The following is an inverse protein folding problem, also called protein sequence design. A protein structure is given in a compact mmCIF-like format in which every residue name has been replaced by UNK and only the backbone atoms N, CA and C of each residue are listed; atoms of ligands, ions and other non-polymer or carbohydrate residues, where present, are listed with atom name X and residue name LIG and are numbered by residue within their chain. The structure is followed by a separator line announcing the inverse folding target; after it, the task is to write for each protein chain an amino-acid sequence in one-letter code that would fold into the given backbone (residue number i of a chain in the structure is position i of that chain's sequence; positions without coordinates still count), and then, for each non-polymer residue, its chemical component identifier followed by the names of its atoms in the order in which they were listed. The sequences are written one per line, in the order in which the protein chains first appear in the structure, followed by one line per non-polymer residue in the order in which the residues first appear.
data_IF_171505401430
#
_entry.id   IF_171505401430
#
_cell.length_a   1.000
_cell.length_b   1.000
_cell.length_c   1.000
_cell.angle_alpha   90.00
_cell.angle_beta   90.00
_cell.angle_gamma   90.00
#
_symmetry.space_group_name_H-M   'P 1'
#
loop_
_entity.id
_entity.type
_entity.pdbx_description
1 polymer ?
#
# COMPACT_ATOMS: atom_id res chain seq x y z
N UNK A 1 -25.51 -18.64 -2.87
CA UNK A 1 -24.73 -20.13 -2.98
C UNK A 1 -23.41 -19.26 -3.38
N UNK A 2 -22.20 -19.44 -3.42
CA UNK A 2 -21.03 -18.20 -3.91
C UNK A 2 -20.36 -19.79 -4.50
N UNK A 3 -19.93 -19.42 -5.77
CA UNK A 3 -19.04 -19.91 -6.48
C UNK A 3 -17.86 -19.22 -6.67
N UNK A 4 -16.48 -19.76 -6.69
CA UNK A 4 -14.92 -19.59 -7.73
C UNK A 4 -13.97 -20.25 -8.61
N UNK A 5 -13.34 -19.72 -9.10
CA UNK A 5 -12.27 -20.10 -9.90
C UNK A 5 -11.35 -21.31 -8.80
N UNK A 6 -11.51 -22.13 -9.07
CA UNK A 6 -10.39 -23.41 -7.89
C UNK A 6 -9.02 -23.47 -8.14
N UNK A 7 -8.24 -22.89 -7.62
CA UNK A 7 -6.83 -23.38 -7.75
C UNK A 7 -6.33 -24.46 -7.20
N UNK A 8 -6.72 -24.88 -5.88
CA UNK A 8 -7.00 -26.78 -5.87
C UNK A 8 -7.46 -27.38 -7.42
N UNK A 9 -8.53 -27.24 -7.43
CA UNK A 9 -8.72 -28.03 -9.32
C UNK A 9 -8.08 -27.60 -9.91
N UNK A 10 -7.52 -26.62 -10.57
CA UNK A 10 -6.74 -26.17 -11.17
C UNK A 10 -5.27 -27.23 -11.55
N UNK A 11 -4.71 -26.90 -9.95
CA UNK A 11 -3.71 -27.91 -9.47
C UNK A 11 -3.41 -29.26 -9.91
N UNK A 12 -4.75 -30.05 -9.70
CA UNK A 12 -5.58 -31.60 -10.04
C UNK A 12 -5.39 -31.48 -11.75
N UNK A 13 -5.59 -30.27 -12.41
CA UNK A 13 -6.09 -30.61 -14.25
C UNK A 13 -4.48 -30.22 -14.55
N UNK A 14 -3.59 -29.59 -13.94
CA UNK A 14 -2.04 -28.87 -14.71
C UNK A 14 -1.51 -29.74 -14.16
N UNK A 15 -1.61 -30.77 -12.83
CA UNK A 15 -1.03 -31.90 -12.52
C UNK A 15 0.28 -31.37 -12.67
N UNK A 16 0.16 -29.98 -11.97
CA UNK A 16 1.27 -28.81 -11.12
C UNK A 16 1.28 -29.20 -9.43
N UNK A 17 1.63 -29.04 -8.59
CA UNK A 17 1.67 -28.69 -7.46
C UNK A 17 2.19 -27.16 -7.12
N UNK A 18 0.68 -26.29 -6.73
CA UNK A 18 0.77 -24.92 -6.77
C UNK A 18 0.78 -24.61 -5.10
N UNK A 19 1.07 -25.26 -4.50
CA UNK A 19 1.99 -25.53 -2.88
C UNK A 19 2.73 -24.81 -1.99
N UNK A 20 3.80 -24.79 -3.70
CA UNK A 20 5.16 -24.13 -3.09
C UNK A 20 5.42 -22.78 -4.11
N UNK A 21 3.99 -22.62 -4.99
CA UNK A 21 4.06 -21.21 -5.61
C UNK A 21 3.83 -19.95 -4.42
N UNK A 22 4.84 -18.65 -4.14
CA UNK A 22 4.36 -17.46 -3.50
C UNK A 22 2.95 -17.44 -3.64
N UNK A 23 2.31 -16.40 -2.27
CA UNK A 23 0.94 -16.61 -2.18
C UNK A 23 0.89 -15.27 -3.04
N UNK A 24 1.60 -14.39 -3.17
CA UNK A 24 1.15 -13.60 -4.40
C UNK A 24 1.21 -13.64 -5.61
N UNK A 25 1.65 -14.81 -6.14
CA UNK A 25 1.64 -14.94 -7.97
C UNK A 25 0.05 -16.15 -7.76
N UNK A 26 -0.18 -16.89 -6.79
CA UNK A 26 -0.97 -17.22 -6.81
C UNK A 26 -2.38 -16.26 -6.74
N UNK A 27 -2.45 -15.27 -6.23
CA UNK A 27 -3.78 -14.42 -5.99
C UNK A 27 -3.61 -14.09 -7.67
N UNK A 28 -1.87 -13.59 -8.65
CA UNK A 28 -2.34 -13.17 -9.54
C UNK A 28 -2.80 -14.43 -10.77
N UNK A 29 -2.43 -15.46 -10.84
CA UNK A 29 -3.16 -16.73 -11.28
C UNK A 29 -4.27 -17.02 -11.07
N UNK A 30 -5.02 -16.44 -9.78
CA UNK A 30 -7.07 -16.80 -9.76
C UNK A 30 -7.24 -15.98 -10.92
N UNK A 31 -6.65 -14.74 -10.74
CA UNK A 31 -7.26 -13.25 -11.44
C UNK A 31 -6.94 -13.63 -12.89
N UNK A 32 -5.44 -14.47 -13.75
CA UNK A 32 -5.46 -14.74 -15.14
C UNK A 32 -6.43 -15.74 -15.53
N UNK A 33 -7.07 -17.14 -14.12
CA UNK A 33 -7.75 -18.12 -14.37
C UNK A 33 -8.83 -17.11 -14.92
N UNK A 34 -9.32 -16.71 -13.76
CA UNK A 34 -10.83 -15.83 -13.94
C UNK A 34 -10.88 -15.32 -15.01
N UNK A 35 -10.35 -14.81 -15.64
CA UNK A 35 -10.43 -13.88 -16.86
C UNK A 35 -9.88 -14.61 -18.20
N UNK A 36 -9.48 -15.52 -18.40
CA UNK A 36 -8.96 -16.38 -19.32
C UNK A 36 -9.96 -16.82 -20.19
N UNK A 37 -10.57 -15.46 -21.05
CA UNK A 37 -11.62 -15.53 -22.36
C UNK A 37 -10.65 -15.88 -23.37
N UNK A 38 -9.79 -16.17 -24.04
CA UNK A 38 -8.65 -16.97 -25.03
C UNK A 38 -8.43 -16.04 -26.06
N UNK A 39 -8.62 -14.64 -25.40
CA UNK A 39 -8.28 -13.26 -26.06
C UNK A 39 -7.04 -12.48 -25.17
N UNK A 40 -7.88 -11.88 -24.17
CA UNK A 40 -6.92 -11.09 -23.38
C UNK A 40 -5.78 -11.44 -22.42
N UNK A 41 -6.62 -12.85 -22.15
CA UNK A 41 -6.06 -13.82 -21.37
C UNK A 41 -5.91 -15.04 -21.50
N UNK A 42 -4.88 -16.19 -22.40
CA UNK A 42 -5.22 -17.31 -22.77
C UNK A 42 -4.91 -18.52 -21.90
N UNK A 43 -5.44 -19.54 -22.17
CA UNK A 43 -4.72 -20.63 -21.47
C UNK A 43 -3.64 -20.93 -21.19
N UNK A 44 -2.94 -20.67 -22.20
CA UNK A 44 -1.34 -20.48 -22.35
C UNK A 44 -0.31 -19.59 -21.07
N UNK A 45 -1.28 -18.65 -20.51
CA UNK A 45 -0.86 -17.62 -19.76
C UNK A 45 -0.88 -18.46 -18.16
N UNK A 46 -2.29 -18.96 -17.92
CA UNK A 46 -2.31 -19.56 -16.77
C UNK A 46 -2.02 -20.75 -16.38
N UNK A 47 -1.31 -21.59 -17.43
CA UNK A 47 -0.58 -22.84 -17.54
C UNK A 47 1.39 -22.15 -16.79
N UNK A 48 1.54 -21.27 -17.56
CA UNK A 48 2.92 -20.14 -17.53
C UNK A 48 3.25 -20.36 -16.28
N UNK A 49 2.38 -19.11 -16.26
CA UNK A 49 2.16 -18.75 -14.22
C UNK A 49 2.00 -20.10 -13.55
N UNK A 50 0.85 -21.01 -13.77
CA UNK A 50 1.30 -22.01 -12.59
C UNK A 50 2.63 -22.71 -12.61
N UNK A 51 2.69 -22.99 -13.59
CA UNK A 51 4.64 -23.73 -13.69
C UNK A 51 6.00 -22.80 -13.31
N UNK A 52 5.49 -21.45 -12.57
CA UNK A 52 6.88 -20.73 -12.70
C UNK A 52 7.99 -21.30 -11.79
N UNK A 53 9.01 -21.01 -12.59
CA UNK A 53 10.20 -21.37 -12.05
C UNK A 53 11.12 -20.44 -11.33
N UNK A 54 11.38 -20.35 -9.93
CA UNK A 54 11.86 -19.52 -8.66
C UNK A 54 13.35 -18.88 -9.29
N UNK A 55 14.22 -20.35 -9.82
CA UNK A 55 15.38 -19.91 -10.65
C UNK A 55 15.52 -19.53 -11.58
N UNK A 56 14.62 -19.60 -12.28
CA UNK A 56 14.36 -18.89 -13.76
C UNK A 56 13.09 -18.57 -14.24
N UNK A 57 12.71 -17.21 -14.10
CA UNK A 57 11.21 -17.18 -14.16
C UNK A 57 10.97 -16.76 -15.90
N UNK A 58 9.97 -17.17 -16.69
CA UNK A 58 9.92 -16.81 -18.21
C UNK A 58 10.38 -15.64 -18.19
N UNK A 59 10.89 -14.89 -19.12
CA UNK A 59 10.23 -13.68 -20.08
C UNK A 59 9.38 -13.57 -20.68
N UNK A 60 7.92 -13.48 -19.94
CA UNK A 60 6.69 -13.77 -19.95
C UNK A 60 5.87 -12.90 -19.74
N UNK A 61 5.15 -12.15 -20.67
CA UNK A 61 3.98 -11.36 -19.89
C UNK A 61 2.74 -12.29 -19.43
N UNK A 62 2.24 -11.15 -18.44
CA UNK A 62 1.18 -11.81 -17.41
C UNK A 62 0.20 -10.73 -17.76
N UNK A 63 -1.04 -11.12 -18.45
CA UNK A 63 -2.28 -10.57 -18.34
C UNK A 63 -2.75 -10.59 -16.56
N UNK A 64 -3.09 -9.29 -16.38
CA UNK A 64 -3.75 -9.23 -14.65
C UNK A 64 -4.41 -8.32 -14.63
N UNK A 65 -5.85 -8.67 -14.92
CA UNK A 65 -7.03 -7.83 -14.52
C UNK A 65 -7.31 -7.53 -13.04
N UNK A 66 -7.35 -6.45 -12.33
CA UNK A 66 -7.47 -5.76 -11.09
C UNK A 66 -9.09 -6.43 -10.53
N UNK A 67 -9.55 -5.90 -9.66
CA UNK A 67 -10.61 -6.30 -9.06
C UNK A 67 -11.47 -4.60 -8.52
N UNK A 68 -10.52 -3.75 -8.62
CA UNK A 68 -10.51 -2.38 -8.34
C UNK A 68 -9.44 -1.29 -8.97
N UNK A 69 -9.91 -0.20 -8.97
CA UNK A 69 -8.80 0.90 -8.89
C UNK A 69 -9.01 2.03 -7.78
N UNK A 70 -8.06 2.45 -7.00
CA UNK A 70 -7.61 3.45 -6.26
C UNK A 70 -7.15 4.62 -7.05
N UNK A 71 -7.90 6.31 -6.53
CA UNK A 71 -6.79 7.25 -7.18
C UNK A 71 -6.47 8.10 -6.50
N UNK A 72 -5.62 9.26 -6.37
CA UNK A 72 -5.47 10.33 -5.87
C UNK A 72 -5.77 11.72 -5.95
N UNK A 73 -6.53 12.75 -5.97
CA UNK A 73 -7.12 13.98 -6.47
C UNK A 73 -5.94 14.57 -7.87
N UNK A 74 -4.72 14.43 -7.60
CA UNK A 74 -3.81 15.02 -8.91
C UNK A 74 -3.60 14.26 -10.01
N UNK A 75 -3.58 13.02 -9.75
CA UNK A 75 -3.86 12.01 -10.56
C UNK A 75 -5.18 11.47 -11.07
N UNK A 76 -6.56 11.77 -10.32
CA UNK A 76 -7.56 10.96 -10.77
C UNK A 76 -8.35 12.53 -11.13
N UNK A 77 -8.26 13.81 -10.87
CA UNK A 77 -8.44 14.73 -12.07
C UNK A 77 -8.33 14.77 -13.27
N UNK A 78 -6.95 14.30 -14.05
CA UNK A 78 -6.64 14.33 -15.33
C UNK A 78 -7.44 13.10 -16.06
N UNK A 79 -7.44 12.08 -14.85
CA UNK A 79 -8.29 10.62 -15.71
C UNK A 79 -9.30 11.09 -15.51
N UNK A 80 -10.35 11.45 -14.92
CA UNK A 80 -11.67 11.74 -15.20
C UNK A 80 -11.97 12.73 -16.33
N UNK A 81 -10.98 13.46 -16.44
CA UNK A 81 -11.05 14.92 -17.45
C UNK A 81 -10.80 13.48 -19.33
N UNK A 82 -10.28 13.03 -19.31
CA UNK A 82 -9.92 11.82 -20.16
C UNK A 82 -11.02 11.08 -20.36
N UNK A 83 -11.84 10.31 -19.48
CA UNK A 83 -13.09 9.70 -19.41
C UNK A 83 -14.20 10.61 -20.16
N UNK A 84 -14.04 12.37 -19.23
CA UNK A 84 -15.28 12.74 -20.28
C UNK A 84 -15.09 13.09 -21.73
N UNK A 85 -13.67 13.53 -22.06
CA UNK A 85 -12.86 13.48 -23.64
C UNK A 85 -13.39 12.86 -24.59
N UNK A 86 -13.48 11.30 -23.82
CA UNK A 86 -13.62 10.25 -24.21
C UNK A 86 -15.10 9.97 -24.95
N UNK A 87 -16.22 10.44 -23.85
CA UNK A 87 -17.76 10.54 -23.64
C UNK A 87 -17.91 11.24 -25.27
N UNK A 88 -17.06 12.63 -25.05
CA UNK A 88 -17.20 13.53 -26.01
C UNK A 88 -16.72 13.16 -27.29
N UNK A 89 -15.91 12.26 -27.86
CA UNK A 89 -15.55 11.38 -28.35
C UNK A 89 -15.96 10.69 -29.09
N UNK A 90 -17.09 9.92 -28.32
CA UNK A 90 -18.01 8.60 -28.78
C UNK A 90 -19.39 9.26 -29.75
N UNK A 91 -19.55 10.66 -28.66
CA UNK A 91 -20.48 11.58 -28.64
C UNK A 91 -20.78 11.97 -30.67
N UNK A 92 -19.12 12.25 -30.79
CA UNK A 92 -18.82 13.02 -32.12
C UNK A 92 -19.14 11.78 -33.33
N UNK A 93 -19.20 10.69 -32.39
CA UNK A 93 -18.80 9.30 -33.61
C UNK A 93 -20.40 8.73 -33.27
N UNK A 94 -21.87 9.79 -33.16
CA UNK A 94 -22.57 9.14 -33.16
C UNK A 94 -23.38 7.82 -32.01
N UNK A 95 -22.30 7.61 -31.57
CA UNK A 95 -22.89 6.51 -30.69
C UNK A 95 -23.15 6.64 -28.85
N UNK A 96 -23.01 6.26 -28.44
CA UNK A 96 -23.82 6.26 -27.18
C UNK A 96 -22.94 6.46 -26.07
N UNK A 97 -22.26 7.57 -25.64
CA UNK A 97 -21.22 8.13 -24.56
C UNK A 97 -21.10 7.25 -23.52
N UNK A 98 -22.68 6.79 -23.27
CA UNK A 98 -22.71 6.06 -21.98
C UNK A 98 -21.36 4.74 -21.92
N UNK A 99 -21.54 4.67 -23.05
CA UNK A 99 -20.27 3.37 -22.82
C UNK A 99 -19.00 3.37 -22.23
N UNK A 100 -18.51 4.13 -22.13
CA UNK A 100 -17.42 4.87 -21.17
C UNK A 100 -18.21 5.31 -20.00
N UNK A 101 -17.55 3.80 -19.45
CA UNK A 101 -17.81 3.50 -17.65
C UNK A 101 -17.08 2.88 -17.73
N UNK A 102 -16.33 2.78 -16.27
CA UNK A 102 -15.58 2.00 -15.56
C UNK A 102 -16.04 0.65 -15.39
N UNK A 103 -15.11 -0.08 -15.70
CA UNK A 103 -16.03 -1.83 -15.62
C UNK A 103 -15.42 -2.44 -14.59
N UNK A 104 -14.56 -1.50 -13.38
CA UNK A 104 -14.06 -1.55 -12.19
C UNK A 104 -14.37 -0.94 -10.94
N UNK A 105 -14.80 -1.08 -9.85
CA UNK A 105 -14.93 -0.14 -8.77
C UNK A 105 -13.77 0.55 -8.95
N UNK A 106 -13.85 2.02 -8.85
CA UNK A 106 -12.94 3.50 -9.24
C UNK A 106 -13.73 4.14 -7.72
N UNK A 107 -12.56 4.05 -6.55
CA UNK A 107 -12.38 4.77 -5.77
C UNK A 107 -11.21 5.86 -5.26
N UNK A 108 -12.00 7.20 -5.85
CA UNK A 108 -10.94 8.54 -5.86
C UNK A 108 -10.70 8.82 -4.67
N UNK A 109 -9.74 9.30 -3.84
CA UNK A 109 -9.53 9.74 -2.45
C UNK A 109 -8.62 11.18 -2.31
N UNK A 110 -9.42 12.58 -2.24
CA UNK A 110 -8.69 13.66 -2.13
C UNK A 110 -7.68 14.13 -1.09
N UNK A 111 -6.82 13.92 -0.96
CA UNK A 111 -5.74 13.86 0.00
C UNK A 111 -4.67 14.84 -0.20
N UNK A 112 -4.35 14.68 -1.49
CA UNK A 112 -2.76 15.40 -2.10
C UNK A 112 -3.60 17.17 -1.91
N UNK A 113 -4.40 17.35 -1.78
CA UNK A 113 -4.38 18.84 -2.29
C UNK A 113 -3.97 20.18 -0.82
N UNK A 114 -4.57 19.42 0.42
CA UNK A 114 -4.26 20.18 1.39
C UNK A 114 -3.12 20.35 2.23
N UNK A 115 -2.78 21.76 2.37
CA UNK A 115 -1.41 22.06 2.88
C UNK A 115 -1.84 22.68 4.08
N UNK A 116 -0.64 22.92 4.97
CA UNK A 116 -0.28 23.03 5.67
C UNK A 116 0.53 24.55 6.05
N UNK A 117 -0.83 25.57 6.34
CA UNK A 117 -0.69 26.84 5.89
C UNK A 117 -0.67 27.78 7.50
N UNK A 118 -1.63 27.33 8.64
CA UNK A 118 -1.49 27.11 10.09
C UNK A 118 -1.05 26.18 10.54
N UNK A 119 -0.45 26.30 11.50
CA UNK A 119 -0.45 25.01 12.34
C UNK A 119 -0.20 25.52 13.86
N UNK A 120 -0.04 24.94 15.09
CA UNK A 120 -0.07 25.60 16.13
C UNK A 120 -0.85 25.53 16.71
N UNK A 121 -2.30 25.73 16.69
CA UNK A 121 -3.56 26.30 17.29
C UNK A 121 -4.43 25.70 16.66
N UNK A 122 -5.48 25.72 18.18
CA UNK A 122 -7.01 24.59 18.03
C UNK A 122 -7.55 25.31 16.30
N UNK A 123 -7.31 26.55 15.96
CA UNK A 123 -7.98 27.07 14.79
C UNK A 123 -7.49 26.23 13.42
N UNK A 124 -5.87 25.82 13.29
CA UNK A 124 -5.55 25.15 12.43
C UNK A 124 -6.10 24.56 11.55
N UNK A 125 -6.81 23.14 11.56
CA UNK A 125 -7.34 22.47 11.27
C UNK A 125 -8.62 23.21 10.03
N UNK A 126 -9.57 23.83 11.09
CA UNK A 126 -10.29 24.72 10.20
C UNK A 126 -10.14 25.46 9.25
N UNK A 127 -8.95 26.70 9.96
CA UNK A 127 -8.26 27.52 8.78
C UNK A 127 -7.43 27.13 7.26
N UNK A 128 -6.72 25.54 7.64
CA UNK A 128 -6.42 24.95 6.57
C UNK A 128 -7.48 24.25 5.29
N UNK A 129 -8.21 24.15 6.05
CA UNK A 129 -9.87 23.04 5.67
C UNK A 129 -10.31 24.48 4.27
N UNK A 130 -10.75 25.76 5.06
CA UNK A 130 -11.30 27.01 4.29
C UNK A 130 -10.01 27.26 3.33
N UNK A 131 -8.76 27.19 3.41
CA UNK A 131 -7.92 27.56 2.37
C UNK A 131 -8.15 26.20 0.96
N UNK A 132 -7.78 25.08 1.47
CA UNK A 132 -7.96 24.57 0.71
C UNK A 132 -9.43 24.40 -0.12
N UNK A 133 -10.90 24.54 0.47
CA UNK A 133 -12.16 24.44 -0.15
C UNK A 133 -11.77 26.13 -1.27
N UNK A 134 -10.87 27.17 -0.55
CA UNK A 134 -11.03 28.76 -1.37
C UNK A 134 -10.15 28.26 -2.76
N UNK A 135 -8.96 27.09 -2.84
CA UNK A 135 -8.13 27.12 -4.11
C UNK A 135 -8.60 26.33 -4.76
N UNK A 136 -9.30 24.97 -4.54
CA UNK A 136 -9.57 24.00 -5.12
C UNK A 136 -11.22 23.69 -5.73
N UNK A 137 -11.58 24.63 -5.33
CA UNK A 137 -13.38 24.96 -5.43
C UNK A 137 -13.92 24.01 -6.88
N UNK A 138 -12.82 24.28 -8.19
CA UNK A 138 -13.30 24.41 -9.48
C UNK A 138 -13.33 22.81 -9.67
N UNK A 139 -11.51 22.26 -8.81
CA UNK A 139 -11.57 20.90 -8.66
C UNK A 139 -12.58 19.50 -7.73
N UNK A 140 -12.91 20.28 -7.22
CA UNK A 140 -14.17 19.45 -6.46
C UNK A 140 -15.44 19.63 -7.13
N UNK A 141 -16.13 20.80 -7.81
CA UNK A 141 -17.23 20.68 -8.71
C UNK A 141 -17.25 19.98 -9.74
N UNK A 142 -16.16 19.80 -10.62
CA UNK A 142 -15.39 18.79 -11.45
C UNK A 142 -15.33 16.85 -10.96
N UNK A 143 -14.97 16.79 -10.06
CA UNK A 143 -15.02 15.59 -8.96
C UNK A 143 -16.36 15.23 -8.59
N UNK A 144 -17.38 16.50 -8.20
CA UNK A 144 -18.91 15.92 -7.89
C UNK A 144 -19.69 15.58 -9.21
N UNK A 145 -19.07 16.14 -10.08
CA UNK A 145 -19.57 15.91 -11.44
C UNK A 145 -19.75 14.40 -12.03
N UNK A 146 -18.00 14.05 -11.78
CA UNK A 146 -17.62 12.44 -12.11
C UNK A 146 -18.51 11.67 -11.08
N UNK A 147 -18.68 12.00 -9.74
CA UNK A 147 -19.64 10.76 -8.97
C UNK A 147 -21.06 10.82 -9.45
N UNK A 148 -21.42 11.79 -10.08
CA UNK A 148 -22.75 11.83 -10.48
C UNK A 148 -22.98 11.32 -12.07
N UNK A 149 -21.91 11.38 -12.95
CA UNK A 149 -21.93 10.88 -13.92
C UNK A 149 -21.98 9.70 -14.06
N UNK A 150 -20.72 9.18 -13.21
CA UNK A 150 -20.56 7.47 -13.88
C UNK A 150 -20.90 6.89 -11.97
N UNK A 151 -21.33 5.35 -12.69
CA UNK A 151 -21.93 4.62 -11.61
C UNK A 151 -21.11 3.85 -10.69
N UNK A 152 -19.91 3.77 -11.49
CA UNK A 152 -18.81 2.69 -10.20
C UNK A 152 -17.91 3.55 -10.46
N UNK A 153 -17.48 5.07 -9.69
CA UNK A 153 -16.99 6.22 -9.78
C UNK A 153 -17.51 6.57 -8.26
N UNK A 154 -16.71 5.94 -6.85
CA UNK A 154 -16.54 6.73 -5.69
C UNK A 154 -15.42 7.88 -5.64
N UNK A 155 -15.88 8.91 -4.44
CA UNK A 155 -15.62 10.23 -4.44
C UNK A 155 -15.23 10.12 -2.65
N UNK A 156 -13.71 9.88 -1.61
CA UNK A 156 -13.87 10.28 -0.62
C UNK A 156 -13.39 11.78 -0.14
N UNK A 157 -14.26 12.68 0.25
CA UNK A 157 -14.26 14.03 0.04
C UNK A 157 -12.84 14.37 1.04
N UNK A 158 -12.78 15.59 1.07
CA UNK A 158 -11.44 16.22 1.89
C UNK A 158 -11.63 16.14 3.86
N UNK A 159 -10.11 15.88 4.02
CA UNK A 159 -10.49 16.09 5.53
C UNK A 159 -10.94 14.59 6.01
N UNK A 160 -10.89 13.37 5.22
CA UNK A 160 -11.71 12.07 6.19
C UNK A 160 -10.51 11.39 6.20
N UNK A 161 -9.14 11.36 5.60
CA UNK A 161 -8.09 11.12 5.88
C UNK A 161 -7.00 11.06 4.65
N UNK A 162 -6.00 9.88 4.79
CA UNK A 162 -5.04 9.78 3.18
C UNK A 162 -5.53 8.48 2.69
N UNK A 163 -5.69 8.52 1.27
CA UNK A 163 -5.75 7.61 -0.11
C UNK A 163 -5.67 5.90 0.97
N UNK A 164 -4.22 6.19 1.00
CA UNK A 164 -3.74 4.48 1.92
C UNK A 164 -4.39 3.60 3.04
N UNK A 165 -4.41 4.92 4.20
CA UNK A 165 -5.28 4.68 4.87
C UNK A 165 -6.96 4.77 5.19
N UNK A 166 -7.31 5.46 4.32
CA UNK A 166 -8.90 5.23 3.87
C UNK A 166 -8.76 3.78 3.07
N UNK A 167 -8.22 3.35 2.22
CA UNK A 167 -8.02 2.17 1.97
C UNK A 167 -8.08 1.29 2.44
N UNK A 168 -7.18 1.17 3.39
CA UNK A 168 -6.81 -0.28 4.13
C UNK A 168 -8.27 0.19 5.39
N UNK A 169 -8.61 1.00 5.74
CA UNK A 169 -9.53 1.36 6.94
C UNK A 169 -11.17 0.89 5.94
N UNK A 170 -11.14 1.13 4.86
CA UNK A 170 -12.72 1.48 4.38
C UNK A 170 -12.87 1.00 3.27
N UNK A 171 -12.21 1.44 2.22
CA UNK A 171 -12.19 0.71 0.94
C UNK A 171 -11.80 -0.61 0.46
N UNK A 172 -11.18 -1.42 1.28
CA UNK A 172 -10.62 -2.90 1.15
C UNK A 172 -11.55 -3.72 1.43
N UNK A 173 -11.69 -4.65 1.02
CA UNK A 173 -12.72 -6.05 0.74
C UNK A 173 -12.67 -7.16 1.30
N UNK A 174 -11.29 -7.21 0.85
CA UNK A 174 -10.86 -9.07 1.24
C UNK A 174 -11.04 -9.19 0.50
N UNK A 175 -12.37 -9.67 -0.30
CA UNK A 175 -12.82 -10.41 -1.33
C UNK A 175 -14.19 -10.04 -1.96
N UNK A 176 -14.26 -9.97 -2.96
CA UNK A 176 -15.25 -9.47 -3.76
C UNK A 176 -16.32 -10.62 -4.51
N UNK A 177 -17.63 -9.99 -4.59
CA UNK A 177 -18.70 -10.72 -5.59
C UNK A 177 -19.38 -9.99 -6.53
N UNK A 178 -19.26 -11.08 -7.37
CA UNK A 178 -20.44 -9.84 -8.74
C UNK A 178 -21.08 -11.80 -9.07
N UNK A 179 -22.64 -10.77 -9.05
CA UNK A 179 -23.60 -11.55 -9.56
C UNK A 179 -23.65 -12.46 -11.01
N UNK A 180 -23.66 -13.56 -11.38
CA UNK A 180 -24.06 -14.06 -12.26
C UNK A 180 -25.15 -14.34 -13.35
N UNK A 181 -25.10 -14.82 -14.25
CA UNK A 181 -26.63 -14.75 -15.24
C UNK A 181 -26.89 -15.79 -14.66
N UNK A 182 -27.03 -16.64 -13.88
CA UNK A 182 -27.21 -17.99 -13.20
C UNK A 182 -28.14 -17.82 -11.49
N UNK A 183 -27.41 -16.29 -11.06
CA UNK A 183 -28.35 -15.99 -10.16
C UNK A 183 -27.18 -16.31 -8.95
N UNK A 184 -25.58 -16.95 -9.26
CA UNK A 184 -24.89 -17.19 -8.23
C UNK A 184 -24.00 -16.23 -7.87
N UNK A 185 -23.47 -16.20 -6.78
CA UNK A 185 -22.61 -14.75 -6.95
C UNK A 185 -21.47 -15.36 -6.89
N UNK A 186 -20.64 -15.45 -7.86
CA UNK A 186 -18.49 -15.27 -7.93
C UNK A 186 -18.08 -14.37 -7.22
N UNK A 187 -17.12 -15.31 -5.93
CA UNK A 187 -15.96 -14.87 -5.09
C UNK A 187 -15.06 -14.33 -5.56
N UNK A 188 -13.65 -13.96 -5.95
CA UNK A 188 -12.50 -13.50 -5.86
C UNK A 188 -12.04 -12.73 -5.01
N UNK A 189 -10.53 -12.81 -5.21
CA UNK A 189 -9.71 -12.02 -4.18
C UNK A 189 -10.03 -10.22 -4.33
N UNK A 190 -9.41 -9.16 -3.68
CA UNK A 190 -9.45 -8.49 -3.60
C UNK A 190 -8.16 -7.73 -4.12
N UNK A 191 -8.06 -7.49 -5.52
CA UNK A 191 -6.51 -6.40 -5.95
C UNK A 191 -6.66 -5.23 -6.52
N UNK A 192 -5.66 -4.69 -6.95
CA UNK A 192 -6.29 -2.98 -7.25
C UNK A 192 -5.04 -3.00 -7.60
N UNK A 193 -4.39 -1.93 -8.44
CA UNK A 193 -3.63 -0.66 -8.80
C UNK A 193 -3.88 0.76 -8.19
N UNK A 194 -3.52 1.85 -7.78
CA UNK A 194 -3.62 2.91 -7.85
C UNK A 194 -2.67 4.51 -8.51
N UNK A 195 -3.14 4.98 -8.78
CA UNK A 195 -2.46 6.14 -9.73
C UNK A 195 -1.29 6.89 -8.02
N UNK A 196 -1.12 6.23 -7.41
CA UNK A 196 -0.23 6.64 -6.15
C UNK A 196 0.92 5.34 -5.88
N UNK A 197 2.36 5.36 -5.84
CA UNK A 197 3.26 4.66 -5.62
C UNK A 197 2.76 3.75 -3.80
N UNK A 198 2.56 4.24 -3.18
CA UNK A 198 2.28 3.88 -2.34
C UNK A 198 1.09 2.85 -1.85
N UNK A 199 0.15 3.02 -3.02
CA UNK A 199 -0.80 1.61 -2.62
C UNK A 199 -0.36 0.54 -2.60
N UNK A 200 0.72 0.34 -2.34
CA UNK A 200 1.95 -0.90 -2.26
C UNK A 200 1.53 -1.23 -0.58
N UNK A 201 1.04 -0.05 0.30
CA UNK A 201 0.62 -0.33 1.85
C UNK A 201 -0.39 -1.33 1.78
N UNK A 202 -1.44 -1.39 0.97
CA UNK A 202 -2.61 -2.76 1.08
C UNK A 202 -1.98 -3.93 0.91
N UNK A 203 -0.81 -4.43 0.87
CA UNK A 203 -0.52 -5.64 0.47
C UNK A 203 0.21 -5.81 2.18
N UNK A 204 0.06 -5.39 3.02
CA UNK A 204 -0.14 -5.66 4.60
C UNK A 204 -1.60 -6.04 5.31
N UNK A 205 -2.42 -5.88 4.48
CA UNK A 205 -3.83 -6.67 4.39
C UNK A 205 -4.04 -7.80 3.76
N UNK A 206 -3.08 -8.50 2.88
CA UNK A 206 -2.99 -9.60 1.91
C UNK A 206 -3.78 -9.25 0.29
N UNK A 207 -4.16 -7.61 0.06
CA UNK A 207 -4.18 -7.87 -1.00
C UNK A 207 -3.50 -7.52 -2.15
N UNK A 208 -3.21 -7.97 -3.61
CA UNK A 208 -1.91 -7.64 -4.36
C UNK A 208 -2.20 -6.31 -5.09
N UNK A 209 -1.58 -5.32 -4.84
CA UNK A 209 -1.59 -4.21 -5.32
C UNK A 209 -0.41 -3.41 -5.40
N UNK A 210 -0.79 -1.97 -6.54
CA UNK A 210 0.71 -1.60 -6.30
C UNK A 210 0.41 -0.10 -7.04
N UNK A 211 1.30 0.75 -7.20
CA UNK A 211 1.30 2.04 -7.51
C UNK A 211 1.70 1.80 -9.45
N UNK A 212 0.90 2.60 -10.03
CA UNK A 212 0.69 2.85 -11.68
C UNK A 212 0.82 3.88 -12.19
N UNK A 213 0.85 4.30 -14.11
CA UNK A 213 0.56 5.29 -13.93
C UNK A 213 -0.73 6.05 -14.43
N UNK A 214 -1.38 7.14 -14.71
CA UNK A 214 -2.59 7.62 -14.85
C UNK A 214 -3.01 6.64 -16.58
N UNK A 215 -2.37 6.30 -17.57
CA UNK A 215 -2.72 5.47 -18.51
C UNK A 215 -3.04 4.33 -18.16
N UNK A 216 -2.14 3.60 -17.53
CA UNK A 216 -2.52 1.79 -17.18
C UNK A 216 -3.78 1.56 -15.85
N UNK A 217 -3.80 2.74 -15.11
CA UNK A 217 -4.91 3.49 -14.74
C UNK A 217 -6.67 2.77 -15.09
N UNK A 218 -6.35 4.16 -15.94
CA UNK A 218 -7.28 4.02 -17.08
C UNK A 218 -7.66 3.01 -17.94
N UNK A 219 -6.62 2.60 -18.51
CA UNK A 219 -6.57 1.00 -19.48
C UNK A 219 -7.40 0.18 -18.31
N UNK A 220 -7.02 -0.02 -16.93
CA UNK A 220 -7.74 -0.74 -16.37
C UNK A 220 -8.82 -0.62 -15.80
N UNK A 221 -9.22 0.25 -15.68
CA UNK A 221 -10.84 1.00 -16.18
C UNK A 221 -12.09 0.37 -16.70
N UNK A 222 -11.54 0.75 -17.93
CA UNK A 222 -11.92 0.12 -19.55
C UNK A 222 -11.65 -1.49 -19.73
N UNK A 223 -11.32 -2.13 -18.87
CA UNK A 223 -10.78 -3.51 -18.58
C UNK A 223 -9.93 -4.16 -19.33
N UNK A 224 -8.54 -3.23 -19.47
CA UNK A 224 -8.04 -3.94 -20.14
C UNK A 224 -7.04 -4.42 -18.52
N UNK A 225 -6.26 -5.71 -19.36
CA UNK A 225 -5.61 -6.42 -17.92
C UNK A 225 -4.47 -5.45 -17.77
N UNK A 226 -3.69 -5.69 -17.00
CA UNK A 226 -2.28 -4.35 -16.90
C UNK A 226 -0.71 -5.97 -17.37
N UNK A 227 -0.55 -5.69 -18.25
CA UNK A 227 0.66 -6.03 -18.42
C UNK A 227 2.29 -6.11 -17.69
N UNK A 228 2.52 -7.10 -17.33
CA UNK A 228 3.75 -7.15 -16.63
C UNK A 228 4.49 -8.30 -16.82
N UNK A 229 5.58 -8.14 -17.10
CA UNK A 229 6.84 -9.41 -17.47
C UNK A 229 6.66 -10.15 -15.95
N UNK A 230 6.71 -11.42 -15.89
CA UNK A 230 6.66 -12.82 -15.00
C UNK A 230 7.45 -12.23 -14.06
N UNK A 231 7.33 -11.57 -12.90
CA UNK A 231 8.25 -11.24 -11.72
C UNK A 231 9.16 -12.42 -11.25
N UNK A 232 10.26 -12.13 -10.35
CA UNK A 232 11.18 -12.76 -9.64
C UNK A 232 10.42 -12.28 -8.51
N UNK A 233 10.37 -13.57 -7.17
CA UNK A 233 9.77 -13.38 -6.07
C UNK A 233 11.05 -13.70 -5.05
N UNK A 234 11.19 -12.60 -4.23
CA UNK A 234 12.06 -12.29 -2.99
C UNK A 234 11.16 -12.70 -2.10
N UNK A 235 11.42 -14.15 -1.17
CA UNK A 235 10.88 -14.03 0.39
C UNK A 235 12.00 -13.33 0.94
N UNK A 236 10.95 -12.56 2.02
CA UNK A 236 11.56 -11.88 3.22
C UNK A 236 11.61 -12.82 4.09
N UNK A 237 11.95 -13.90 4.80
CA UNK A 237 12.00 -14.97 6.04
C UNK A 237 11.99 -13.69 7.31
N UNK A 238 11.33 -13.61 8.35
CA UNK A 238 11.05 -13.03 9.61
C UNK A 238 11.12 -13.88 10.35
N UNK A 239 12.25 -13.69 11.51
CA UNK A 239 12.40 -14.18 12.96
C UNK A 239 12.06 -14.06 13.85
N UNK A 240 12.26 -14.43 15.67
CA UNK A 240 12.32 -13.41 16.57
C UNK A 240 11.18 -12.69 16.71
N UNK A 241 11.13 -11.29 17.46
CA UNK A 241 9.71 -10.57 17.72
C UNK A 241 10.40 -9.05 17.91
N UNK A 242 9.66 -8.41 17.30
CA UNK A 242 10.07 -6.76 17.33
C UNK A 242 10.31 -6.54 18.89
N UNK A 243 11.16 -6.32 19.25
CA UNK A 243 11.54 -5.66 20.68
C UNK A 243 10.60 -4.38 20.83
N UNK A 244 10.03 -4.59 22.22
CA UNK A 244 9.16 -3.13 22.82
C UNK A 244 9.89 -1.92 22.72
N UNK A 245 11.03 -1.57 22.64
CA UNK A 245 11.78 -0.45 22.29
C UNK A 245 11.64 0.03 20.62
N UNK A 246 11.16 -1.08 20.11
CA UNK A 246 11.21 -0.98 18.39
C UNK A 246 9.93 -1.00 17.86
N UNK A 247 9.90 0.13 16.68
CA UNK A 247 8.45 0.51 16.13
C UNK A 247 7.99 -0.12 14.59
N UNK A 248 7.62 -0.03 14.07
CA UNK A 248 6.85 -0.38 13.16
C UNK A 248 8.05 0.49 11.99
N UNK A 249 7.85 1.79 12.38
CA UNK A 249 8.71 2.63 11.66
C UNK A 249 10.39 1.88 11.77
N UNK A 250 10.80 1.69 12.74
CA UNK A 250 12.34 1.48 12.79
C UNK A 250 12.64 -0.25 12.13
N UNK A 251 11.48 -1.23 11.78
CA UNK A 251 11.23 -2.18 11.16
C UNK A 251 11.49 -1.80 9.56
N UNK A 252 10.49 -0.91 9.12
CA UNK A 252 9.91 -0.54 7.67
C UNK A 252 11.84 0.31 7.33
N UNK A 253 12.17 0.54 8.17
CA UNK A 253 13.41 1.37 7.35
C UNK A 253 14.75 0.68 7.23
N UNK A 254 14.42 -1.00 8.01
CA UNK A 254 15.48 -1.66 8.76
C UNK A 254 15.28 -2.51 7.21
N UNK A 255 14.25 -2.80 6.85
CA UNK A 255 13.56 -3.65 5.85
C UNK A 255 14.09 -3.12 4.51
N UNK A 256 14.20 -1.40 4.42
CA UNK A 256 14.00 -0.56 3.27
C UNK A 256 15.59 -0.80 3.06
N UNK A 257 16.62 -0.78 3.98
CA UNK A 257 18.00 -0.50 4.04
C UNK A 257 18.11 -2.24 3.38
N UNK A 258 17.89 -2.98 4.16
CA UNK A 258 18.34 -4.61 3.70
C UNK A 258 18.01 -4.81 1.87
N UNK A 259 16.65 -4.58 1.79
CA UNK A 259 15.91 -5.17 0.51
C UNK A 259 16.81 -3.81 -0.65
N UNK A 260 17.13 -3.18 -0.36
CA UNK A 260 17.70 -1.80 -1.41
C UNK A 260 19.42 -2.57 -1.46
N UNK A 261 19.99 -2.71 -0.55
CA UNK A 261 21.39 -4.11 -0.54
C UNK A 261 20.81 -4.93 -1.50
N UNK A 262 19.77 -5.77 -1.56
CA UNK A 262 19.73 -7.35 -2.35
C UNK A 262 18.82 -6.80 -3.63
N UNK A 263 18.91 -5.35 -3.89
CA UNK A 263 18.38 -4.99 -5.35
C UNK A 263 16.66 -5.74 -5.50
N UNK A 264 16.05 -5.46 -5.21
CA UNK A 264 14.80 -6.27 -5.45
C UNK A 264 13.65 -4.98 -6.34
N UNK A 265 14.26 -4.38 -7.89
CA UNK A 265 13.48 -3.55 -8.31
C UNK A 265 12.79 -3.99 -9.57
N UNK A 266 11.65 -4.00 -9.40
CA UNK A 266 10.77 -4.57 -10.63
C UNK A 266 10.43 -5.78 -10.04
N UNK A 267 11.11 -6.82 -8.60
CA UNK A 267 11.03 -7.92 -8.32
C UNK A 267 9.55 -7.63 -7.27
N UNK A 268 8.33 -8.89 -6.83
CA UNK A 268 8.33 -9.03 -6.11
C UNK A 268 8.76 -9.35 -4.37
N UNK A 269 8.21 -8.57 -3.69
CA UNK A 269 8.74 -8.67 -2.00
C UNK A 269 7.58 -10.30 -0.92
N UNK A 270 7.64 -11.07 -1.06
CA UNK A 270 6.49 -11.83 -0.16
C UNK A 270 7.21 -12.38 1.30
N UNK A 271 6.74 -11.38 3.00
CA UNK A 271 7.01 -11.74 4.18
C UNK A 271 6.36 -13.39 4.37
N UNK A 272 7.14 -13.18 5.11
CA UNK A 272 6.91 -15.20 5.62
C UNK A 272 7.66 -15.33 6.66
N UNK A 273 7.55 -16.52 7.81
CA UNK A 273 8.19 -17.01 8.53
C UNK A 273 7.74 -16.75 9.90
N UNK A 274 7.54 -17.57 11.24
CA UNK A 274 7.60 -17.21 12.48
C UNK A 274 7.48 -15.72 13.02
N UNK A 275 8.47 -15.09 12.49
CA UNK A 275 8.25 -13.75 12.78
C UNK A 275 6.99 -12.80 11.95
N UNK A 276 6.61 -12.76 10.76
CA UNK A 276 6.05 -12.41 10.10
C UNK A 276 4.80 -12.40 10.80
N UNK A 277 4.27 -13.63 10.83
CA UNK A 277 2.74 -14.43 11.70
C UNK A 277 2.75 -13.00 12.74
N UNK A 278 3.63 -12.92 13.57
CA UNK A 278 3.75 -12.09 14.84
C UNK A 278 3.38 -10.36 14.85
N UNK A 279 3.59 -10.29 13.66
CA UNK A 279 3.70 -8.77 12.84
C UNK A 279 1.85 -8.65 12.96
N UNK A 280 1.86 -7.47 13.80
CA UNK A 280 0.13 -6.62 13.85
C UNK A 280 0.06 -6.02 12.55
N UNK A 281 -1.32 -5.99 12.00
CA UNK A 281 -1.36 -5.25 10.09
C UNK A 281 -1.03 -3.83 10.39
N UNK A 282 -0.76 -2.92 11.20
CA UNK A 282 -0.32 -1.69 11.12
C UNK A 282 1.21 -2.06 10.48
N UNK A 283 1.85 -3.07 11.41
CA UNK A 283 3.57 -3.29 11.18
C UNK A 283 3.97 -3.48 9.90
N UNK A 284 3.08 -4.54 9.17
CA UNK A 284 3.08 -5.23 8.38
C UNK A 284 2.63 -4.24 6.97
N UNK A 285 1.44 -3.10 7.45
CA UNK A 285 1.02 -1.79 6.40
C UNK A 285 2.34 -0.85 6.08
N UNK A 286 2.90 -0.69 7.31
CA UNK A 286 4.13 0.34 7.42
C UNK A 286 5.43 -0.23 6.58
N UNK A 287 5.36 -1.51 6.59
CA UNK A 287 6.79 -2.01 5.82
C UNK A 287 6.46 -2.07 4.66
N UNK A 288 5.28 -2.93 3.89
CA UNK A 288 4.00 -2.82 2.84
C UNK A 288 4.36 -1.61 2.16
N UNK A 289 4.07 -0.09 2.83
CA UNK A 289 4.13 1.06 2.55
C UNK A 289 5.04 1.45 1.77
N UNK A 290 6.46 1.04 2.27
CA UNK A 290 7.90 1.64 1.84
C UNK A 290 8.02 0.58 0.71
N UNK A 291 7.46 0.07 -0.03
CA UNK A 291 8.11 -0.91 -1.61
C UNK A 291 8.12 0.14 -2.49
N UNK A 292 7.96 1.15 -2.68
CA UNK A 292 8.67 2.33 -3.79
C UNK A 292 10.00 2.76 -3.19
N UNK A 293 9.91 2.65 -1.89
CA UNK A 293 11.31 2.96 -1.40
C UNK A 293 12.54 2.08 -1.08
N UNK A 294 12.31 0.67 -1.05
CA UNK A 294 13.09 -0.53 -1.60
C UNK A 294 12.88 -0.86 -3.25
N UNK A 295 12.05 -0.64 -3.76
CA UNK A 295 11.95 -0.49 -5.31
C UNK A 295 11.47 -2.24 -5.61
N UNK A 296 10.93 -2.68 -4.45
CA UNK A 296 9.81 -3.68 -5.31
C UNK A 296 8.56 -3.25 -5.72
N UNK A 297 8.19 -3.99 -7.21
CA UNK A 297 6.94 -3.39 -7.44
C UNK A 297 5.63 -3.97 -6.06
N UNK A 298 5.89 -4.93 -5.45
CA UNK A 298 5.42 -4.52 -3.90
C UNK A 298 5.97 -5.58 -3.21
N UNK A 299 5.36 -5.32 -1.78
CA UNK A 299 5.51 -5.94 -0.37
C UNK A 299 4.65 -6.99 0.16
N UNK A 300 4.33 -7.93 0.24
CA UNK A 300 3.15 -8.74 0.25
C UNK A 300 3.30 -9.71 1.74
N UNK A 301 2.20 -9.79 2.30
CA UNK A 301 1.73 -10.32 3.42
C UNK A 301 0.45 -11.08 3.20
N UNK A 302 0.53 -12.25 3.22
CA UNK A 302 -0.41 -13.54 3.03
C UNK A 302 -1.94 -13.33 4.21
N UNK A 303 -3.20 -13.37 3.86
CA UNK A 303 -4.08 -13.15 4.72
C UNK A 303 -3.97 -14.29 5.62
N UNK A 304 -4.66 -14.00 7.05
CA UNK A 304 -4.03 -15.02 8.20
C UNK A 304 -4.99 -13.87 8.78
N UNK A 305 -5.09 -14.69 10.30
CA UNK A 305 -5.61 -14.58 11.62
C UNK A 305 -5.80 -13.16 11.98
N UNK A 306 -4.53 -12.43 12.02
CA UNK A 306 -4.61 -10.94 12.11
C UNK A 306 -5.04 -10.33 11.31
N UNK A 307 -4.75 -10.69 9.80
CA UNK A 307 -5.95 -10.18 8.38
C UNK A 307 -7.34 -9.93 9.02
N UNK A 308 -7.83 -11.02 9.38
CA UNK A 308 -9.45 -11.18 9.90
C UNK A 308 -9.89 -10.50 11.17
N UNK A 309 -8.83 -10.36 12.14
CA UNK A 309 -9.26 -9.77 13.36
C UNK A 309 -8.97 -8.14 12.97
N UNK A 310 -8.11 -7.43 12.27
CA UNK A 310 -8.37 -6.35 11.71
C UNK A 310 -9.58 -5.81 11.00
N UNK A 311 -9.87 -6.72 9.91
CA UNK A 311 -11.12 -6.28 9.47
C UNK A 311 -12.16 -6.43 10.14
N UNK A 312 -12.11 -7.45 11.35
CA UNK A 312 -13.47 -7.10 12.40
C UNK A 312 -13.28 -5.60 13.40
N UNK A 313 -12.16 -5.56 13.74
CA UNK A 313 -11.58 -4.38 14.41
C UNK A 313 -12.08 -2.87 13.88
N UNK A 314 -12.00 -2.97 12.82
CA UNK A 314 -12.22 -1.65 12.11
C UNK A 314 -13.78 -2.20 11.26
N UNK A 315 -14.48 -2.52 11.64
CA UNK A 315 -16.00 -2.25 11.92
C UNK A 315 -16.90 -3.01 10.68
N UNK A 316 -15.86 -3.72 9.76
CA UNK A 316 -16.18 -4.95 8.74
C UNK A 316 -17.38 -5.59 9.06
N UNK A 317 -18.41 -6.07 8.08
CA UNK A 317 -19.26 -7.33 8.82
C UNK A 317 -18.66 -8.15 8.88
N UNK A 318 -19.09 -9.00 10.03
CA UNK A 318 -19.20 -10.42 10.17
C UNK A 318 -19.49 -11.45 9.17
N UNK A 319 -19.84 -11.30 8.24
CA UNK A 319 -20.59 -12.12 7.42
C UNK A 319 -19.49 -12.02 5.75
N UNK A 320 -18.91 -10.46 6.17
CA UNK A 320 -17.89 -10.06 4.82
C UNK A 320 -16.37 -11.06 5.68
N UNK A 321 -16.09 -11.03 6.60
CA UNK A 321 -15.12 -11.27 7.59
C UNK A 321 -15.06 -13.40 7.59
N UNK A 322 -16.19 -13.55 7.77
CA UNK A 322 -16.54 -14.70 7.37
C UNK A 322 -16.05 -15.17 5.64
N UNK A 323 -16.79 -14.76 4.98
CA UNK A 323 -16.45 -14.84 3.00
C UNK A 323 -15.01 -14.69 2.86
N UNK A 324 -14.14 -13.85 3.67
CA UNK A 324 -12.68 -13.65 3.73
C UNK A 324 -12.16 -15.00 4.10
N UNK A 325 -12.21 -15.21 4.99
CA UNK A 325 -11.72 -16.68 5.88
C UNK A 325 -12.36 -17.77 4.81
N UNK A 326 -13.12 -18.26 4.92
CA UNK A 326 -14.03 -19.40 4.07
C UNK A 326 -13.49 -19.61 2.55
N UNK A 327 -13.06 -18.26 1.67
CA UNK A 327 -12.41 -18.15 0.24
C UNK A 327 -10.89 -18.74 0.54
N UNK A 328 -10.20 -18.00 1.36
CA UNK A 328 -8.73 -18.24 1.43
C UNK A 328 -8.54 -19.49 1.77
N UNK A 329 -9.13 -20.34 2.52
CA UNK A 329 -8.91 -21.69 3.12
C UNK A 329 -9.26 -22.34 1.65
N UNK A 330 -10.64 -22.24 1.61
CA UNK A 330 -11.19 -22.98 0.56
C UNK A 330 -9.89 -23.14 -0.84
N UNK A 331 -9.75 -21.98 -1.19
CA UNK A 331 -8.16 -22.13 -2.15
C UNK A 331 -6.82 -21.62 -2.10
N UNK A 332 -6.46 -22.43 -0.37
CA UNK A 332 -4.97 -22.81 0.31
C UNK A 332 -4.24 -21.53 0.14
N UNK A 333 -4.71 -20.36 0.36
CA UNK A 333 -4.57 -19.33 0.24
C UNK A 333 -3.84 -18.50 1.72
N UNK A 334 -4.79 -19.12 2.60
CA UNK A 334 -5.13 -18.98 3.87
C UNK A 334 -3.78 -18.87 4.88
N UNK A 335 -3.15 -18.02 5.73
CA UNK A 335 -2.15 -17.97 6.77
C UNK A 335 -0.88 -18.18 5.70
N UNK A 336 -0.04 -17.48 7.32
CA UNK A 336 2.00 -16.77 6.58
C UNK A 336 2.61 -18.30 6.89
N UNK A 337 2.93 -18.65 5.81
CA UNK A 337 3.93 -19.94 6.01
C UNK A 337 5.34 -19.52 7.08
N UNK A 338 5.71 -20.63 7.76
CA UNK A 338 6.42 -20.05 8.72
C UNK A 338 7.66 -20.87 9.14
N UNK A 339 7.73 -22.23 7.87
CA UNK A 339 8.73 -23.25 7.95
C UNK A 339 9.72 -22.50 6.13
N UNK A 340 11.16 -22.29 6.32
CA UNK A 340 11.67 -21.44 5.41
C UNK A 340 11.58 -22.06 4.22
N UNK A 341 11.47 -23.25 4.01
CA UNK A 341 11.73 -24.09 2.30
C UNK A 341 10.31 -23.98 2.52
N UNK A 342 9.43 -23.79 3.13
CA UNK A 342 7.78 -24.19 2.42
C UNK A 342 7.13 -23.59 0.70
N UNK A 343 8.38 -22.77 0.92
CA UNK A 343 7.52 -22.00 -0.70
C UNK A 343 8.95 -21.80 -1.89
N UNK A 344 8.51 -21.52 -3.14
CA UNK A 344 9.74 -21.76 -4.05
C UNK A 344 10.30 -20.19 -4.16
N UNK A 345 10.96 -19.20 -3.51
CA UNK A 345 11.46 -18.18 -4.14
C UNK A 345 12.50 -17.96 -5.24
N UNK A 346 12.54 -16.66 -5.55
CA UNK A 346 13.83 -16.55 -6.63
C UNK A 346 14.83 -15.87 -6.38
N UNK A 347 15.14 -15.72 -4.54
CA UNK A 347 16.09 -15.85 -3.42
C UNK A 347 15.65 -15.03 -2.53
N UNK A 348 16.22 -15.58 -1.46
CA UNK A 348 15.79 -15.44 0.43
C UNK A 348 16.85 -14.35 0.87
N UNK A 349 15.94 -13.70 1.55
CA UNK A 349 16.41 -12.18 2.57
C UNK A 349 16.33 -12.66 4.25
N UNK A 350 16.97 -12.23 4.91
CA UNK A 350 16.49 -13.20 6.26
C UNK A 350 16.72 -11.79 7.10
N UNK A 351 16.02 -11.79 8.61
CA UNK A 351 15.76 -11.06 9.06
C UNK A 351 15.94 -11.73 10.68
N UNK A 352 16.22 -11.27 11.47
CA UNK A 352 16.13 -11.20 13.15
C UNK A 352 15.27 -10.14 13.73
N UNK A 353 13.86 -10.04 13.87
CA UNK A 353 13.30 -8.83 14.76
C UNK A 353 13.66 -8.58 15.49
N UNK A 354 14.69 -9.15 16.64
CA UNK A 354 14.82 -9.09 17.49
C UNK A 354 16.26 -8.05 17.67
N UNK A 355 16.84 -8.11 16.35
CA UNK A 355 17.89 -7.32 16.06
C UNK A 355 17.79 -6.04 15.70
N UNK A 356 15.92 -5.92 15.60
CA UNK A 356 16.09 -4.10 14.52
C UNK A 356 16.37 -3.17 16.01
N UNK A 357 16.46 -1.85 15.81
CA UNK A 357 17.16 -1.35 16.53
C UNK A 357 16.55 0.06 16.31
N UNK A 358 15.84 1.00 16.95
CA UNK A 358 15.49 2.60 16.86
C UNK A 358 16.10 3.13 16.20
N UNK A 359 15.91 3.51 15.26
CA UNK A 359 16.45 4.45 13.63
C UNK A 359 15.96 5.98 12.77
N UNK A 360 16.68 6.64 12.46
CA UNK A 360 15.73 7.34 11.45
C UNK A 360 16.61 7.17 10.74
N UNK A 361 15.82 7.83 9.07
CA UNK A 361 16.69 7.94 7.78
C UNK A 361 16.47 9.76 7.21
N UNK A 362 17.80 9.11 7.06
CA UNK A 362 18.55 10.30 6.08
C UNK A 362 19.81 11.06 6.38
N UNK A 363 20.60 12.09 6.13
CA UNK A 363 19.34 13.32 5.99
C UNK A 363 18.84 13.37 4.10
N UNK A 364 19.35 12.81 3.46
CA UNK A 364 18.91 12.81 1.85
C UNK A 364 18.22 11.44 1.23
N UNK A 365 18.12 10.59 1.76
CA UNK A 365 17.34 9.72 1.29
C UNK A 365 16.71 8.21 2.36
N UNK A 366 15.87 7.96 1.76
CA UNK A 366 14.88 7.09 2.84
C UNK A 366 15.99 5.77 3.58
N UNK A 367 16.93 4.99 2.80
CA UNK A 367 17.57 4.03 2.88
C UNK A 367 18.69 4.33 3.69
N UNK A 368 18.88 5.59 3.91
CA UNK A 368 20.34 6.09 5.11
C UNK A 368 19.73 5.98 6.28
N UNK A 369 19.82 4.91 6.77
CA UNK A 369 19.01 4.48 7.99
C UNK A 369 20.67 4.89 8.87
N UNK A 370 20.40 5.92 10.14
CA UNK A 370 21.26 6.07 10.97
C UNK A 370 20.27 5.35 12.76
N UNK A 371 21.14 4.50 13.43
CA UNK A 371 20.47 4.29 14.79
C UNK A 371 20.59 5.79 15.42
N UNK A 372 19.64 5.19 16.37
CA UNK A 372 19.57 6.68 17.47
C UNK A 372 20.60 7.50 18.36
N UNK A 373 21.42 6.15 18.60
CA UNK A 373 22.82 6.36 19.28
C UNK A 373 23.72 7.00 18.23
N UNK A 374 23.51 6.65 17.48
CA UNK A 374 24.67 7.14 16.08
C UNK A 374 24.55 8.10 15.37
N UNK A 375 23.27 9.13 16.00
CA UNK A 375 22.75 9.94 15.13
C UNK A 375 23.50 11.24 15.41
N UNK A 376 23.96 11.43 16.54
CA UNK A 376 25.12 12.84 16.98
C UNK A 376 25.82 12.85 16.25
N UNK A 377 26.87 12.25 16.43
CA UNK A 377 27.88 11.37 15.28
C UNK A 377 28.26 11.40 14.11
N UNK A 378 26.97 10.54 13.62
CA UNK A 378 27.41 10.93 12.22
C UNK A 378 26.25 12.17 11.46
N UNK A 379 25.38 12.63 12.28
CA UNK A 379 24.79 13.89 11.44
C UNK A 379 26.52 14.97 11.60
N UNK A 380 27.21 15.21 12.82
CA UNK A 380 28.44 15.73 12.71
C UNK A 380 28.91 15.34 11.64
N UNK A 381 29.81 14.25 11.36
CA UNK A 381 30.57 14.28 10.16
C UNK A 381 29.85 14.47 8.66
N UNK A 382 28.65 14.17 8.57
CA UNK A 382 27.58 14.31 7.56
C UNK A 382 27.88 16.27 7.24
N UNK A 383 27.91 16.53 8.42
CA UNK A 383 28.10 18.54 8.29
C UNK A 383 29.76 18.68 7.42
N UNK A 384 30.91 17.87 7.83
CA UNK A 384 32.03 18.58 7.28
C UNK A 384 32.26 17.54 6.17
N UNK A 385 31.99 16.19 5.55
CA UNK A 385 31.80 15.60 4.44
C UNK A 385 31.39 16.36 3.20
N UNK A 386 32.75 16.10 2.20
CA UNK A 386 32.29 16.42 0.85
C UNK A 386 30.62 16.72 0.54
N UNK A 387 29.99 17.62 -0.34
CA UNK A 387 28.81 17.38 -1.05
C UNK A 387 29.14 16.33 -2.09
N UNK A 388 30.35 15.82 -2.83
CA UNK A 388 30.28 14.93 -3.49
C UNK A 388 30.26 13.17 -2.59
N UNK A 389 30.71 13.21 -1.43
CA UNK A 389 30.41 12.05 -0.63
C UNK A 389 28.78 12.09 0.10
N UNK A 390 28.12 12.94 -0.44
CA UNK A 390 26.26 12.74 0.33
C UNK A 390 26.80 13.77 1.32
N UNK A 391 27.98 14.38 2.17
CA UNK A 391 27.81 15.83 3.22
C UNK A 391 27.59 16.74 2.93
N UNK A 392 28.01 18.00 4.04
CA UNK A 392 27.49 19.23 3.31
C UNK A 392 28.78 20.37 3.19
N UNK A 393 29.59 19.75 3.41
CA UNK A 393 31.05 20.49 3.04
C UNK A 393 31.32 21.60 3.63
N UNK A 394 30.98 21.73 5.31
CA UNK A 394 31.03 22.61 5.98
C UNK A 394 32.66 22.33 6.28
N UNK A 395 33.58 23.60 6.91
CA UNK A 395 34.70 23.52 7.49
C UNK A 395 34.15 23.86 9.43
N UNK A 396 35.43 22.85 10.01
CA UNK A 396 35.25 23.09 11.35
C UNK A 396 35.14 24.08 12.43
N UNK A 397 35.29 25.40 11.55
CA UNK A 397 35.02 26.57 12.10
C UNK A 397 33.69 27.32 12.15
N UNK A 398 32.96 26.47 10.96
CA UNK A 398 31.09 27.17 10.92
C UNK A 398 30.74 25.91 11.49
N UNK A 399 30.94 25.06 12.58
CA UNK A 399 30.09 24.50 13.13
C UNK A 399 29.88 24.91 14.42
N UNK A 400 30.86 25.98 14.90
CA UNK A 400 30.12 26.78 16.36
C UNK A 400 30.02 28.14 16.09
N UNK A 401 29.48 28.28 14.70
CA UNK A 401 29.03 29.23 14.81
C UNK A 401 27.88 29.77 15.16
N UNK A 402 27.55 30.75 15.96
CA UNK A 402 25.81 30.89 16.67
C UNK A 402 25.48 32.36 15.97
N UNK A 403 23.97 32.04 15.79
CA UNK A 403 23.35 33.67 15.17
C UNK A 403 21.97 33.78 16.03
N UNK A 404 22.11 35.32 15.87
CA UNK A 404 20.68 35.78 17.03
C UNK A 404 19.47 34.98 16.10
N UNK A 405 18.40 34.31 15.68
CA UNK A 405 17.21 33.83 15.74
C UNK A 405 15.99 34.96 16.38
N UNK A 406 15.63 35.90 15.68
CA UNK A 406 14.47 36.75 15.96
C UNK A 406 12.88 36.51 15.96
N UNK A 407 12.54 35.72 16.50
CA UNK A 407 11.24 35.13 15.90
C UNK A 407 10.15 36.28 15.65
N UNK A 408 9.44 36.09 14.98
CA UNK A 408 8.17 37.31 15.21
C UNK A 408 7.51 37.11 16.61
N UNK A 409 6.31 38.31 16.54
CA UNK A 409 6.08 38.01 17.89
C UNK A 409 4.23 36.92 17.65
N UNK A 410 4.02 36.54 16.41
CA UNK A 410 3.43 35.56 16.21
C UNK A 410 3.77 34.25 16.30
N UNK A 411 5.30 33.95 15.80
CA UNK A 411 6.25 32.95 16.44
C UNK A 411 5.71 32.58 17.94
N UNK A 412 6.33 33.87 18.84
CA UNK A 412 6.55 33.55 19.69
C UNK A 412 4.80 32.98 20.50
N UNK A 413 4.02 33.49 20.23
CA UNK A 413 2.68 33.46 20.69
C UNK A 413 2.39 31.61 20.23
N UNK A 414 2.27 31.33 19.02
CA UNK A 414 2.26 30.02 18.92
C UNK A 414 3.05 29.10 19.63
N UNK A 415 4.60 29.85 20.07
CA UNK A 415 5.36 28.90 21.15
C UNK A 415 5.32 29.12 22.32
N UNK A 416 4.07 29.55 22.93
CA UNK A 416 3.61 29.95 24.34
C UNK A 416 2.73 28.98 24.46
N UNK A 417 1.48 28.97 23.47
CA UNK A 417 0.54 27.96 23.23
C UNK A 417 1.21 26.48 23.29
N UNK A 418 2.30 25.79 23.14
CA UNK A 418 2.38 24.69 22.91
C UNK A 418 2.58 24.13 24.24
N UNK A 419 2.05 22.66 24.38
CA UNK A 419 2.31 22.37 25.55
C UNK A 419 3.74 21.78 25.98
N UNK A 420 3.86 22.51 27.35
CA UNK A 420 5.23 21.80 27.90
C UNK A 420 5.45 20.39 28.32
N UNK A 421 6.49 19.83 27.82
CA UNK A 421 6.40 18.53 28.12
C UNK A 421 6.93 18.03 29.52
N UNK A 422 5.95 17.62 30.35
CA UNK A 422 5.18 17.66 31.72
C UNK A 422 6.74 17.00 32.42
N UNK A 423 7.39 17.24 33.21
CA UNK A 423 9.00 17.04 33.73
C UNK A 423 8.16 15.94 34.56
N UNK A 424 8.03 14.80 34.62
CA UNK A 424 8.15 13.40 35.15
C UNK A 424 7.09 13.36 36.30
N UNK A 425 5.98 13.44 35.82
CA UNK A 425 4.35 12.61 36.97
C UNK A 425 5.21 11.62 37.49
N UNK A 426 6.23 11.50 38.61
CA UNK A 426 6.22 10.54 39.81
C UNK A 426 4.55 10.29 40.97
N UNK A 427 4.32 9.18 40.70
CA UNK A 427 3.21 8.62 40.89
C UNK A 427 1.61 9.45 41.20
N UNK A 428 0.84 8.93 40.08
CA UNK A 428 -0.67 8.60 40.15
C UNK A 428 -1.00 7.30 39.64
N UNK A 429 -2.00 6.88 40.28
CA UNK A 429 -2.79 5.62 40.73
C UNK A 429 -3.72 6.09 38.98
N UNK A 430 -3.48 4.41 38.47
CA UNK A 430 -4.54 4.03 37.35
C UNK A 430 -6.00 4.10 37.82
N UNK A 431 -6.89 4.81 37.64
CA UNK A 431 -8.21 4.48 37.48
C UNK A 431 -8.83 4.75 36.35
N UNK A 432 -9.15 3.57 35.59
CA UNK A 432 -10.29 3.78 34.99
C UNK A 432 -10.52 4.01 33.20
N UNK A 433 -10.95 3.33 32.17
CA UNK A 433 -10.71 2.66 31.43
C UNK A 433 -11.12 3.20 29.87
N UNK A 434 -10.01 3.43 29.07
CA UNK A 434 -10.71 3.15 27.70
C UNK A 434 -10.91 4.59 26.43
N UNK A 435 -9.52 4.68 26.03
CA UNK A 435 -9.46 6.18 25.60
C UNK A 435 -8.62 5.36 24.42
N UNK A 436 -8.79 5.06 23.14
CA UNK A 436 -8.01 4.70 22.11
C UNK A 436 -6.59 5.74 21.99
N UNK A 437 -5.81 5.09 21.96
CA UNK A 437 -4.17 5.72 21.39
C UNK A 437 -4.41 6.09 20.15
N UNK A 438 -4.80 7.38 19.57
CA UNK A 438 -4.27 7.88 18.45
C UNK A 438 -2.98 7.93 18.12
N UNK A 439 -2.21 6.47 17.77
CA UNK A 439 -1.30 6.13 16.53
C UNK A 439 -1.75 6.68 15.23
N UNK A 440 -1.12 7.83 14.74
CA UNK A 440 -1.41 8.47 13.44
C UNK A 440 -0.05 7.49 12.83
N UNK A 441 -0.13 6.74 11.93
CA UNK A 441 0.45 6.01 11.16
C UNK A 441 1.06 6.75 10.16
#
# INVERSE_FOLDING_TARGET
SYQFQSLPKLSQELKVDLSRLPVSLRIVLESVLRHCDGFKARPRDVENLARWNAQKPAAEEIPFTVARIVLQDFTGVPLLVDLAAMRDAVARLKKDPKIIEPLVPVDLVVDHSVQVDVNGTKQSFMLNMQYEFKRNRERYEFLKWGQQAFETFGVVPPGIGIVHQVNLEYLARGVFTQKQADGSLLAYPDSLVGTDSHTTMINGLGIVGWGVGGIEAEAGMLGQPLTFLTPEVVGFYLTGELPAAATATDLALTVTQILRQHKVVGKFVEFYGPGAAKLTLPDRATVANMAPEYGATMGYFPVDEETLAYLRGTGRPDDLVKLVEDYYRAQNLFGIATKKDSLSFSSVVELDLATVRSSVAGPKRPQDRIEIPSLKSTFNNLLTKSVAEGGYGKNSEQLTQTAKVTMSADEQEMLSDRPTPDPVAGKAKLDHPGTLRNGSV
#
